data_IF_807026928930
#
_entry.id   IF_807026928930
#
_cell.length_a   1.000
_cell.length_b   1.000
_cell.length_c   1.000
_cell.angle_alpha   90.00
_cell.angle_beta   90.00
_cell.angle_gamma   90.00
#
_symmetry.space_group_name_H-M   'P 1'
#
loop_
_entity.id
_entity.type
_entity.pdbx_description
1 polymer ?
#
# COMPACT_ATOMS: atom_id res chain seq x y z
N UNK A 1 21.03 -4.08 -17.99
CA UNK A 1 20.58 -3.50 -17.21
C UNK A 1 20.69 -1.38 -17.32
N UNK A 2 20.84 -1.24 -18.37
CA UNK A 2 20.94 0.08 -19.08
C UNK A 2 20.15 0.56 -20.16
N UNK A 3 19.03 -0.40 -19.83
CA UNK A 3 17.77 0.04 -21.46
C UNK A 3 16.79 0.68 -19.72
N UNK A 4 16.49 0.07 -18.81
CA UNK A 4 15.29 1.12 -17.58
C UNK A 4 15.78 2.28 -17.34
N UNK A 5 17.09 3.05 -17.23
CA UNK A 5 17.18 4.38 -16.82
C UNK A 5 17.23 5.02 -17.90
N UNK A 6 16.75 5.36 -18.98
CA UNK A 6 16.91 6.06 -20.33
C UNK A 6 14.98 5.71 -20.22
N UNK A 7 14.48 4.75 -20.05
CA UNK A 7 12.70 5.17 -20.25
C UNK A 7 11.90 5.71 -18.96
N UNK A 8 12.52 5.59 -17.44
CA UNK A 8 12.21 6.14 -16.50
C UNK A 8 11.86 7.98 -16.90
N UNK A 9 12.96 8.85 -17.68
CA UNK A 9 13.07 10.14 -18.34
C UNK A 9 11.54 10.63 -19.13
N UNK A 10 10.58 9.95 -20.19
CA UNK A 10 9.84 10.58 -20.90
C UNK A 10 8.39 10.50 -20.15
N UNK A 11 8.34 9.34 -18.84
CA UNK A 11 6.70 9.54 -18.15
C UNK A 11 6.87 9.65 -17.24
N UNK A 12 7.39 10.96 -16.77
CA UNK A 12 7.58 11.85 -15.23
C UNK A 12 6.20 11.75 -14.52
N UNK A 13 5.59 11.25 -14.54
CA UNK A 13 4.14 11.69 -13.85
C UNK A 13 3.00 10.26 -13.99
N UNK A 14 3.46 9.27 -14.82
CA UNK A 14 2.81 7.69 -14.58
C UNK A 14 2.85 7.48 -13.76
N UNK A 15 1.89 7.14 -12.73
CA UNK A 15 1.56 6.09 -11.51
C UNK A 15 2.57 4.74 -12.12
N UNK A 16 3.36 4.20 -11.11
CA UNK A 16 4.15 2.78 -11.42
C UNK A 16 3.21 1.65 -11.74
N UNK A 17 1.50 1.30 -11.28
CA UNK A 17 0.85 0.98 -11.15
C UNK A 17 0.48 0.48 -12.96
N UNK A 18 0.21 1.74 -13.58
CA UNK A 18 -0.17 2.02 -14.79
C UNK A 18 0.40 1.58 -15.50
N UNK A 19 2.10 1.79 -15.83
CA UNK A 19 2.71 1.15 -16.08
C UNK A 19 2.93 -0.22 -16.09
N UNK A 20 2.41 -1.16 -15.08
CA UNK A 20 3.03 -2.72 -15.02
C UNK A 20 1.36 -3.26 -15.14
N UNK A 21 0.40 -2.62 -15.40
CA UNK A 21 -0.91 -2.88 -16.45
C UNK A 21 -0.61 -2.80 -17.62
N UNK A 22 0.00 -1.63 -18.10
CA UNK A 22 0.10 -1.30 -19.74
C UNK A 22 1.12 -2.84 -20.35
N UNK A 23 2.27 -3.08 -19.64
CA UNK A 23 3.25 -4.24 -19.48
C UNK A 23 2.62 -5.77 -19.25
N UNK A 24 1.39 -5.42 -18.94
CA UNK A 24 0.79 -7.03 -18.63
C UNK A 24 1.75 -7.50 -17.19
N UNK A 25 2.51 -6.52 -16.24
CA UNK A 25 3.12 -7.26 -15.28
C UNK A 25 1.96 -6.96 -13.83
N UNK A 26 2.00 -8.53 -13.12
CA UNK A 26 1.77 -8.45 -11.96
C UNK A 26 2.72 -8.20 -10.38
N UNK A 27 3.01 -7.88 -9.93
CA UNK A 27 3.43 -7.47 -9.08
C UNK A 27 3.50 -8.64 -7.96
N UNK A 28 2.38 -8.91 -7.72
CA UNK A 28 2.00 -9.85 -6.32
C UNK A 28 2.71 -9.92 -4.75
N UNK A 29 3.53 -8.81 -4.32
CA UNK A 29 3.78 -8.30 -3.65
C UNK A 29 3.99 -6.96 -3.41
N UNK A 30 2.53 -6.16 -3.26
CA UNK A 30 2.03 -4.52 -3.35
C UNK A 30 2.10 -4.88 -1.70
N UNK A 31 2.93 -4.68 -1.22
CA UNK A 31 2.85 -4.17 0.42
C UNK A 31 3.73 -2.73 0.33
N UNK A 32 3.20 -2.36 1.80
CA UNK A 32 4.00 -0.83 1.96
C UNK A 32 5.73 -1.15 2.37
N UNK A 33 6.52 -2.06 2.80
CA UNK A 33 7.33 -2.59 2.98
C UNK A 33 8.32 -2.27 1.68
N UNK A 34 7.67 -2.53 0.14
CA UNK A 34 8.00 -2.76 -1.37
C UNK A 34 8.16 -1.36 -1.63
N UNK A 35 7.51 -0.77 -0.82
CA UNK A 35 7.66 1.00 -1.45
C UNK A 35 8.46 1.51 -0.74
N UNK A 36 9.07 2.53 -1.50
CA UNK A 36 10.68 3.49 -1.38
C UNK A 36 10.26 4.82 -1.51
N UNK A 37 10.95 5.88 -0.62
CA UNK A 37 10.79 6.59 -1.40
C UNK A 37 12.34 7.62 -1.55
N UNK A 38 12.39 8.20 -2.12
CA UNK A 38 14.11 8.76 -1.98
C UNK A 38 14.39 10.02 -1.00
N UNK A 39 13.51 10.05 -0.02
CA UNK A 39 14.33 11.03 1.13
C UNK A 39 15.12 10.20 2.08
N UNK A 40 16.29 10.65 2.18
CA UNK A 40 17.19 10.48 3.31
C UNK A 40 16.50 10.93 4.48
N UNK A 41 15.83 10.42 5.39
CA UNK A 41 15.06 10.84 6.82
C UNK A 41 16.14 9.90 8.03
N UNK A 42 16.28 11.11 9.12
CA UNK A 42 16.47 10.10 10.25
C UNK A 42 15.67 9.04 10.44
N UNK A 43 15.71 7.77 11.03
CA UNK A 43 14.91 6.63 11.04
C UNK A 43 14.30 6.63 12.59
N UNK A 44 14.84 7.44 13.47
CA UNK A 44 14.19 7.91 14.49
C UNK A 44 13.24 9.12 14.54
N UNK A 45 13.61 9.88 13.11
CA UNK A 45 12.52 11.51 13.43
C UNK A 45 10.97 10.64 13.56
N UNK A 46 10.42 11.27 14.14
CA UNK A 46 9.00 10.58 14.13
C UNK A 46 7.79 11.45 13.27
N UNK A 47 8.58 12.54 12.27
CA UNK A 47 8.22 13.00 11.57
C UNK A 47 9.06 13.57 10.30
N UNK A 48 9.44 13.41 9.55
CA UNK A 48 10.64 13.63 8.66
C UNK A 48 9.71 14.72 7.76
N UNK A 49 10.56 15.98 7.18
CA UNK A 49 10.00 16.89 6.66
C UNK A 49 10.24 16.34 5.15
N UNK A 50 9.41 17.22 4.40
CA UNK A 50 9.70 16.94 2.78
C UNK A 50 8.91 15.62 2.51
N UNK A 51 8.54 14.73 2.65
CA UNK A 51 8.10 13.64 2.16
C UNK A 51 6.83 13.90 1.60
N UNK A 52 6.37 14.66 1.63
CA UNK A 52 4.95 15.88 0.51
C UNK A 52 5.42 16.62 -0.03
N UNK A 53 6.50 17.10 -0.54
CA UNK A 53 6.76 18.20 -1.59
C UNK A 53 6.77 17.33 -2.74
N UNK A 54 6.29 17.06 -3.55
CA UNK A 54 5.98 16.68 -4.99
C UNK A 54 7.44 16.80 -6.14
N UNK A 55 7.54 17.96 -5.82
CA UNK A 55 9.20 18.29 -6.68
C UNK A 55 10.36 17.30 -6.22
N UNK A 56 10.07 16.92 -5.13
CA UNK A 56 11.70 16.35 -4.35
C UNK A 56 11.40 14.62 -4.28
N UNK A 57 9.88 14.10 -3.70
CA UNK A 57 9.23 13.25 -3.64
C UNK A 57 9.61 12.30 -4.61
N UNK A 58 10.09 11.36 -5.02
CA UNK A 58 10.07 10.37 -5.78
C UNK A 58 9.49 8.67 -4.94
N UNK A 59 8.46 8.04 -5.76
CA UNK A 59 8.55 6.46 -5.10
C UNK A 59 9.09 5.87 -5.90
N UNK A 60 9.09 4.82 -5.53
CA UNK A 60 10.01 3.67 -6.02
C UNK A 60 9.47 2.45 -5.22
N UNK A 61 9.18 1.64 -6.43
CA UNK A 61 8.35 0.13 -6.32
C UNK A 61 9.62 -0.78 -6.58
N UNK A 62 9.39 -1.77 -5.37
CA UNK A 62 10.85 -2.84 -5.33
C UNK A 62 9.78 -4.26 -4.93
N UNK A 63 11.03 -5.15 -4.90
CA UNK A 63 10.93 -6.32 -4.81
C UNK A 63 9.98 -7.46 -6.06
N UNK A 64 10.61 -7.74 -7.43
CA UNK A 64 9.71 -8.41 -8.16
C UNK A 64 9.97 -9.61 -8.26
N UNK A 65 10.26 -10.46 -7.34
CA UNK A 65 10.67 -11.57 -6.92
C UNK A 65 9.59 -12.57 -7.25
N UNK A 66 8.38 -11.85 -6.76
CA UNK A 66 7.23 -12.58 -7.22
C UNK A 66 6.40 -12.04 -8.13
N UNK A 67 6.88 -11.79 -8.99
CA UNK A 67 6.36 -10.91 -10.30
C UNK A 67 5.90 -11.80 -11.36
N UNK A 68 5.01 -11.33 -11.86
CA UNK A 68 5.17 -12.26 -13.11
C UNK A 68 4.39 -11.45 -14.57
N UNK A 69 5.17 -11.32 -15.67
CA UNK A 69 4.16 -10.61 -17.15
C UNK A 69 3.51 -11.46 -17.89
N UNK A 70 2.59 -11.30 -18.49
CA UNK A 70 1.70 -12.28 -19.26
C UNK A 70 1.87 -11.69 -20.97
N UNK A 71 1.52 -12.51 -21.33
CA UNK A 71 1.38 -12.10 -23.11
C UNK A 71 0.74 -10.58 -23.28
N UNK A 72 0.99 -9.55 -24.22
CA UNK A 72 0.40 -8.47 -24.55
C UNK A 72 -1.46 -8.87 -25.38
N UNK A 73 -0.71 -9.90 -26.00
CA UNK A 73 -2.44 -10.24 -26.77
C UNK A 73 -3.27 -10.62 -26.01
N UNK A 74 -2.81 -11.21 -24.81
CA UNK A 74 -3.93 -11.72 -23.84
C UNK A 74 -4.74 -10.36 -22.97
N UNK A 75 -5.91 -10.83 -23.17
CA UNK A 75 -7.16 -9.74 -22.56
C UNK A 75 -6.71 -9.90 -21.12
N UNK A 76 -6.69 -8.27 -19.85
CA UNK A 76 -6.04 -8.58 -18.44
C UNK A 76 -7.20 -8.60 -17.98
N UNK A 77 -8.90 -8.89 -18.46
CA UNK A 77 -9.72 -9.86 -17.80
C UNK A 77 -9.70 -11.19 -17.82
N UNK A 78 -9.07 -11.70 -18.53
CA UNK A 78 -8.75 -13.36 -19.11
C UNK A 78 -8.00 -13.62 -18.56
N UNK A 79 -6.93 -12.92 -18.12
CA UNK A 79 -5.96 -13.28 -16.79
C UNK A 79 -6.00 -13.80 -15.86
N UNK A 80 -6.59 -15.29 -15.25
CA UNK A 80 -6.62 -16.05 -13.97
C UNK A 80 -5.92 -17.10 -13.76
N UNK A 81 -5.85 -17.44 -12.32
CA UNK A 81 -4.68 -18.40 -11.94
C UNK A 81 -5.10 -18.85 -10.36
N UNK A 82 -4.51 -19.56 -10.16
CA UNK A 82 -4.56 -19.87 -8.23
C UNK A 82 -3.51 -19.65 -7.81
N UNK A 83 -2.72 -19.21 -8.24
CA UNK A 83 -1.59 -18.52 -7.03
C UNK A 83 -1.84 -18.24 -5.90
N UNK A 84 -0.81 -18.60 -5.16
CA UNK A 84 -0.75 -18.13 -3.42
C UNK A 84 -0.29 -16.81 -3.61
N UNK A 85 -1.56 -15.90 -2.96
CA UNK A 85 -1.52 -14.40 -2.76
C UNK A 85 -1.77 -14.10 -1.45
N UNK A 86 -1.89 -15.15 -0.41
CA UNK A 86 -1.94 -15.00 1.26
C UNK A 86 -3.19 -13.84 1.20
N UNK A 87 -4.21 -13.91 1.00
CA UNK A 87 -5.64 -13.54 0.98
C UNK A 87 -6.16 -14.12 2.55
N UNK A 88 -5.95 -14.91 3.27
CA UNK A 88 -6.13 -15.33 4.84
C UNK A 88 -5.42 -14.15 5.46
N UNK A 89 -3.76 -14.67 5.08
CA UNK A 89 -2.76 -13.24 5.70
C UNK A 89 -3.36 -11.48 6.34
N UNK A 90 -4.11 -11.42 4.38
CA UNK A 90 -4.40 -10.15 4.74
C UNK A 90 -6.02 -9.97 5.20
N UNK A 91 -6.46 -11.16 5.55
CA UNK A 91 -7.85 -11.77 6.33
C UNK A 91 -8.78 -11.29 5.06
N UNK A 92 -8.70 -11.76 3.95
CA UNK A 92 -9.57 -11.90 2.94
C UNK A 92 -10.08 -13.18 3.04
N UNK A 93 -10.90 -14.04 2.73
CA UNK A 93 -11.47 -14.92 2.02
C UNK A 93 -10.47 -15.63 0.63
N UNK A 94 -9.71 -16.53 1.24
CA UNK A 94 -9.67 -17.73 -0.50
C UNK A 94 -10.46 -17.46 -1.30
N UNK A 95 -10.25 -17.06 -2.38
CA UNK A 95 -11.28 -17.46 -3.60
C UNK A 95 -11.22 -19.01 -3.90
N UNK A 96 -12.69 -19.58 -3.93
CA UNK A 96 -12.52 -21.33 -4.32
C UNK A 96 -12.39 -21.92 -5.39
N UNK A 97 -11.87 -20.91 -6.34
CA UNK A 97 -11.32 -21.26 -7.88
C UNK A 97 -10.05 -20.26 -8.76
N UNK A 98 -9.46 -20.00 -9.75
CA UNK A 98 -9.11 -19.29 -10.49
C UNK A 98 -9.63 -17.86 -10.28
N UNK A 99 -9.03 -16.81 -10.32
CA UNK A 99 -9.39 -15.67 -9.95
C UNK A 99 -8.44 -14.88 -10.62
N UNK A 100 -8.74 -13.59 -11.35
CA UNK A 100 -8.46 -12.83 -11.60
C UNK A 100 -7.10 -11.42 -10.75
N UNK A 101 -6.11 -11.89 -11.71
CA UNK A 101 -5.04 -11.13 -10.99
C UNK A 101 -4.93 -9.84 -10.81
N UNK A 102 -5.39 -9.24 -11.78
CA UNK A 102 -5.31 -7.73 -11.89
C UNK A 102 -6.21 -7.29 -11.04
N UNK A 103 -7.17 -7.80 -10.74
CA UNK A 103 -8.17 -7.49 -9.86
C UNK A 103 -7.31 -7.52 -8.49
N UNK A 104 -6.81 -9.06 -7.82
CA UNK A 104 -6.00 -8.63 -7.06
C UNK A 104 -4.89 -8.48 -6.48
N UNK A 105 -4.31 -7.65 -7.45
CA UNK A 105 -3.35 -6.49 -7.36
C UNK A 105 -3.95 -5.34 -6.91
N UNK A 106 -4.81 -4.77 -7.51
CA UNK A 106 -5.73 -3.58 -7.02
C UNK A 106 -6.21 -3.89 -5.48
N UNK A 107 -6.66 -4.64 -5.47
CA UNK A 107 -7.19 -5.32 -3.79
C UNK A 107 -5.93 -4.78 -3.23
N UNK A 108 -4.65 -5.13 -3.43
CA UNK A 108 -3.20 -4.76 -2.65
C UNK A 108 -2.82 -3.54 -2.51
N UNK A 109 -3.52 -2.50 -3.49
CA UNK A 109 -3.35 -1.15 -3.59
C UNK A 109 -4.10 -0.76 -2.76
N UNK A 110 -5.69 -0.95 -2.78
CA UNK A 110 -6.44 -0.37 -1.78
C UNK A 110 -6.42 -0.39 -0.61
N UNK A 111 -5.52 -2.28 -0.11
CA UNK A 111 -5.15 -2.26 1.29
C UNK A 111 -4.09 -1.22 1.50
N UNK A 112 -3.08 -1.20 1.03
CA UNK A 112 -2.23 -0.66 1.28
C UNK A 112 -2.86 1.08 1.38
N UNK A 113 -3.40 1.85 0.42
CA UNK A 113 -4.11 2.97 0.24
C UNK A 113 -4.73 3.02 1.43
N UNK A 114 -5.42 2.19 1.92
CA UNK A 114 -6.67 2.81 3.25
C UNK A 114 -5.62 2.74 4.37
N UNK A 115 -4.88 1.54 4.31
CA UNK A 115 -4.00 1.62 5.78
C UNK A 115 -3.30 2.97 5.78
N UNK A 116 -2.58 3.14 4.93
CA UNK A 116 -1.84 4.76 5.21
C UNK A 116 -2.35 6.22 4.66
N UNK A 117 -3.08 6.12 4.23
CA UNK A 117 -3.99 7.47 3.59
C UNK A 117 -5.51 7.59 4.47
N UNK A 118 -6.12 6.34 4.83
CA UNK A 118 -7.27 6.32 5.58
C UNK A 118 -7.19 6.39 6.56
N UNK A 119 -5.97 5.45 7.42
CA UNK A 119 -6.05 5.73 8.89
C UNK A 119 -5.16 6.77 8.94
N UNK A 120 -4.35 7.71 8.46
CA UNK A 120 -3.76 8.72 8.76
C UNK A 120 -3.99 10.04 9.82
N UNK A 121 -5.07 10.06 10.37
CA UNK A 121 -5.75 10.49 10.74
C UNK A 121 -6.43 10.58 12.15
N UNK A 122 -5.59 10.39 13.23
CA UNK A 122 -5.73 10.13 14.41
C UNK A 122 -4.66 10.47 15.71
N UNK A 123 -5.26 11.43 16.72
CA UNK A 123 -4.51 11.60 18.10
C UNK A 123 -4.00 12.76 18.59
N UNK A 124 -4.61 14.03 18.75
CA UNK A 124 -5.28 14.59 19.94
C UNK A 124 -6.17 14.86 20.34
N UNK A 125 -7.21 14.76 20.88
CA UNK A 125 -8.68 15.58 21.04
C UNK A 125 -9.99 15.21 20.41
N UNK A 126 -9.94 15.41 18.98
CA UNK A 126 -10.61 14.61 18.23
C UNK A 126 -10.51 13.97 16.64
N UNK A 127 -11.17 12.88 16.37
CA UNK A 127 -10.76 11.64 15.71
C UNK A 127 -11.17 12.04 14.41
N UNK A 128 -10.68 13.03 13.89
CA UNK A 128 -10.82 13.06 12.14
C UNK A 128 -10.83 12.55 11.27
N UNK A 129 -11.49 11.75 10.55
CA UNK A 129 -10.90 10.58 9.59
C UNK A 129 -10.46 11.55 8.05
N UNK A 130 -9.74 10.64 7.41
CA UNK A 130 -9.72 11.86 5.94
C UNK A 130 -10.65 11.76 5.51
N UNK A 131 -11.77 10.82 5.03
CA UNK A 131 -12.93 11.28 4.72
C UNK A 131 -13.68 12.46 5.68
N UNK A 132 -13.27 12.67 6.60
CA UNK A 132 -13.94 14.14 7.49
C UNK A 132 -13.56 15.15 6.91
N UNK A 133 -12.11 15.19 6.46
CA UNK A 133 -11.50 16.52 5.38
C UNK A 133 -11.96 16.43 3.79
N UNK A 134 -11.93 15.21 3.37
CA UNK A 134 -12.11 14.58 1.99
C UNK A 134 -13.13 13.58 1.96
N UNK A 135 -14.56 14.07 2.03
CA UNK A 135 -15.28 12.95 2.05
C UNK A 135 -15.65 12.20 0.61
N UNK A 136 -14.95 12.64 -0.63
CA UNK A 136 -15.29 11.45 -1.51
C UNK A 136 -13.92 10.26 -1.92
N UNK A 137 -12.86 10.52 -0.69
CA UNK A 137 -12.16 9.26 -0.10
C UNK A 137 -12.47 8.05 -0.07
N UNK A 138 -13.30 8.32 0.74
CA UNK A 138 -14.44 7.18 2.03
C UNK A 138 -14.80 6.09 0.50
N UNK A 139 -15.70 6.60 -0.14
CA UNK A 139 -16.40 5.61 -1.29
C UNK A 139 -15.04 5.13 -2.40
N UNK A 140 -14.22 6.11 -2.50
CA UNK A 140 -13.26 5.68 -3.69
C UNK A 140 -11.87 4.24 -2.87
N UNK A 141 -11.96 4.45 -1.34
CA UNK A 141 -11.41 3.20 -0.65
C UNK A 141 -12.20 2.18 -0.56
N UNK A 142 -13.90 1.97 -0.39
CA UNK A 142 -14.70 1.20 -0.33
C UNK A 142 -14.68 0.63 -1.92
N UNK A 143 -14.52 1.47 -2.89
CA UNK A 143 -14.84 0.97 -4.18
C UNK A 143 -13.36 -0.07 -4.31
N UNK A 144 -12.34 0.53 -4.17
CA UNK A 144 -10.99 -0.42 -4.37
C UNK A 144 -10.82 -1.62 -3.46
N UNK A 145 -11.60 -1.85 -2.23
CA UNK A 145 -11.75 -2.98 -1.57
C UNK A 145 -13.16 -3.35 -1.81
N UNK A 146 -13.92 -3.18 -2.34
CA UNK A 146 -14.93 -4.08 -2.98
C UNK A 146 -14.30 -5.64 -3.04
N UNK A 147 -15.34 -6.39 -2.38
CA UNK A 147 -15.29 -8.21 -1.97
C UNK A 147 -15.83 -8.48 -3.33
N UNK A 148 -16.93 -8.07 -4.39
CA UNK A 148 -17.16 -8.35 -4.86
C UNK A 148 -15.78 -7.64 -6.23
N UNK A 149 -15.04 -8.36 -6.91
CA UNK A 149 -13.59 -8.24 -7.65
C UNK A 149 -14.36 -7.96 -8.98
N UNK A 150 -15.28 -8.09 -9.49
CA UNK A 150 -16.48 -7.75 -10.74
C UNK A 150 -16.37 -6.05 -10.52
N UNK A 151 -17.17 -5.55 -9.35
CA UNK A 151 -17.27 -4.36 -8.57
C UNK A 151 -15.79 -3.41 -8.61
N UNK A 152 -15.01 -3.91 -7.98
CA UNK A 152 -13.39 -3.22 -7.93
C UNK A 152 -13.17 -2.72 -8.78
N UNK A 153 -12.46 -1.17 -8.53
CA UNK A 153 -11.97 -0.44 -9.31
C UNK A 153 -10.98 -1.23 -10.07
N UNK A 154 -10.78 -1.04 -11.22
CA UNK A 154 -9.14 -1.15 -12.10
C UNK A 154 -8.43 -0.02 -11.96
N UNK A 155 -6.89 -0.28 -12.24
CA UNK A 155 -6.35 0.67 -11.96
C UNK A 155 -6.13 2.42 -12.36
N UNK A 156 -6.95 2.27 -14.06
CA UNK A 156 -7.73 3.09 -14.72
C UNK A 156 -8.32 4.06 -14.04
N UNK A 157 -9.50 3.19 -14.16
CA UNK A 157 -10.84 4.03 -12.98
C UNK A 157 -10.64 4.49 -11.77
N UNK A 158 -9.83 3.76 -10.83
CA UNK A 158 -8.79 4.53 -9.59
C UNK A 158 -8.25 5.52 -9.48
N UNK A 159 -7.55 5.20 -10.64
CA UNK A 159 -6.44 6.78 -11.38
C UNK A 159 -7.31 7.51 -11.65
N UNK A 160 -8.05 8.08 -12.87
CA UNK A 160 -9.33 8.95 -13.19
C UNK A 160 -10.05 9.29 -11.93
N UNK A 161 -10.86 8.43 -11.42
CA UNK A 161 -11.35 9.41 -10.12
C UNK A 161 -10.33 9.70 -8.73
N UNK A 162 -9.18 9.03 -8.71
CA UNK A 162 -8.62 10.05 -8.09
C UNK A 162 -7.93 11.15 -8.59
N UNK A 163 -7.84 11.11 -9.69
CA UNK A 163 -7.46 12.88 -10.40
C UNK A 163 -8.49 13.40 -10.31
N UNK A 164 -9.60 13.39 -10.18
CA UNK A 164 -11.84 13.90 -9.97
C UNK A 164 -11.58 14.57 -8.52
N UNK A 165 -11.02 13.36 -7.59
CA UNK A 165 -11.15 14.21 -6.38
C UNK A 165 -9.91 14.95 -6.10
N UNK A 166 -8.87 14.78 -6.57
CA UNK A 166 -7.68 15.70 -6.36
C UNK A 166 -8.18 17.31 -6.87
N UNK A 167 -8.34 17.04 -8.29
CA UNK A 167 -8.66 18.26 -8.62
C UNK A 167 -9.77 19.27 -7.76
N UNK A 168 -10.69 18.60 -7.37
CA UNK A 168 -11.65 19.33 -6.24
C UNK A 168 -11.37 19.59 -5.24
N UNK A 169 -10.34 19.06 -4.59
CA UNK A 169 -9.67 19.64 -3.35
C UNK A 169 -9.21 21.10 -3.29
N UNK A 170 -10.40 22.02 -1.84
CA UNK A 170 -9.55 22.99 -1.55
C UNK A 170 -8.29 23.51 -1.48
N UNK A 171 -7.78 24.57 -1.09
CA UNK A 171 -6.51 24.92 -0.43
C UNK A 171 -6.91 24.55 1.00
N UNK A 172 -7.80 24.50 1.67
CA UNK A 172 -8.49 24.16 3.24
C UNK A 172 -7.82 22.79 3.28
N UNK A 173 -8.18 21.79 2.55
CA UNK A 173 -8.12 20.51 2.42
C UNK A 173 -6.60 20.04 2.29
N UNK A 174 -6.40 20.60 1.13
CA UNK A 174 -4.73 20.65 0.74
C UNK A 174 -3.88 20.86 1.97
N UNK A 175 -3.81 21.97 2.99
CA UNK A 175 -2.93 22.41 2.95
C UNK A 175 -3.21 21.48 5.23
N UNK A 176 -4.52 20.90 5.32
CA UNK A 176 -4.66 20.56 6.07
C UNK A 176 -3.82 19.34 6.93
N UNK A 177 -3.57 20.02 8.46
CA UNK A 177 -2.39 19.20 8.82
C UNK A 177 -2.47 17.84 9.06
N UNK A 178 -1.40 16.74 9.11
CA UNK A 178 -1.94 15.28 8.80
C UNK A 178 -0.79 15.15 10.01
N UNK A 179 -1.77 14.68 11.30
CA UNK A 179 -1.13 15.43 13.05
C UNK A 179 -0.76 13.74 12.95
N UNK A 180 -0.96 12.49 12.47
CA UNK A 180 -0.25 11.12 13.25
C UNK A 180 -0.33 10.05 12.08
N UNK A 181 0.51 9.28 12.14
CA UNK A 181 0.85 8.22 11.37
C UNK A 181 0.38 6.68 11.50
N UNK A 182 -0.17 6.44 12.77
CA UNK A 182 -0.32 5.56 13.44
C UNK A 182 -1.75 5.14 14.48
N UNK A 183 -2.28 4.57 13.91
CA UNK A 183 -3.39 4.12 14.82
C UNK A 183 -3.15 3.29 16.14
N UNK A 184 -3.67 4.09 17.03
CA UNK A 184 -3.99 3.56 18.47
C UNK A 184 -5.02 3.13 18.59
N UNK A 185 -5.25 1.74 19.18
CA UNK A 185 -6.72 1.17 19.15
C UNK A 185 -6.89 1.88 20.43
N UNK A 186 -8.15 2.96 20.20
CA UNK A 186 -9.06 3.03 21.00
C UNK A 186 -9.32 1.72 21.12
N UNK A 187 -9.09 2.07 22.88
CA UNK A 187 -9.97 0.92 24.23
C UNK A 187 -11.83 1.33 23.60
N UNK A 188 -12.00 0.63 22.91
CA UNK A 188 -13.54 0.82 23.07
C UNK A 188 -14.09 -0.03 23.89
N UNK A 189 -14.48 0.54 25.33
CA UNK A 189 -15.36 0.13 26.21
C UNK A 189 -16.65 0.50 25.58
N UNK A 190 -17.07 -0.75 25.43
CA UNK A 190 -18.60 -1.09 24.84
C UNK A 190 -19.40 -0.23 24.41
N UNK A 191 -20.07 -0.58 22.87
CA UNK A 191 -21.58 -1.09 23.36
C UNK A 191 -21.64 -1.75 21.64
N UNK A 192 -22.59 -3.07 21.90
CA UNK A 192 -22.99 -4.00 20.45
C UNK A 192 -23.74 -3.53 19.72
N UNK A 193 -23.64 -2.76 18.56
CA UNK A 193 -24.65 -2.56 17.25
C UNK A 193 -23.61 -2.83 15.88
N UNK A 194 -22.47 -1.82 16.10
CA UNK A 194 -21.72 -1.25 14.43
C UNK A 194 -20.36 -2.06 14.31
N UNK A 195 -20.63 -2.96 14.06
CA UNK A 195 -19.35 -4.02 13.56
C UNK A 195 -19.40 -3.47 11.72
N UNK A 196 -18.41 -2.67 11.23
CA UNK A 196 -17.49 -2.37 10.14
C UNK A 196 -16.89 -3.47 9.92
N UNK A 197 -16.67 -3.81 8.32
CA UNK A 197 -15.92 -4.61 7.88
C UNK A 197 -14.10 -4.84 8.62
N UNK A 198 -13.76 -3.72 9.10
CA UNK A 198 -12.52 -3.89 9.37
C UNK A 198 -12.31 -4.93 10.92
N UNK A 199 -13.52 -4.53 11.67
CA UNK A 199 -14.23 -5.22 12.68
C UNK A 199 -14.20 -6.95 12.69
N UNK A 200 -15.27 -7.08 12.03
CA UNK A 200 -14.72 -8.02 11.17
C UNK A 200 -13.63 -9.22 10.98
N UNK A 201 -12.48 -8.19 10.02
CA UNK A 201 -11.29 -8.87 9.60
C UNK A 201 -10.22 -8.88 11.19
N UNK A 202 -10.51 -8.08 12.17
CA UNK A 202 -9.78 -8.23 13.56
C UNK A 202 -10.35 -8.95 14.43
N UNK A 203 -11.31 -9.25 14.14
CA UNK A 203 -12.58 -10.54 15.01
C UNK A 203 -11.90 -11.86 14.81
N UNK A 204 -11.44 -12.37 13.33
CA UNK A 204 -10.96 -13.44 13.37
C UNK A 204 -9.47 -13.80 13.41
N UNK A 205 -8.74 -12.83 14.01
CA UNK A 205 -7.58 -13.05 14.46
C UNK A 205 -7.52 -14.14 15.77
N UNK A 206 -8.48 -14.52 16.53
CA UNK A 206 -8.70 -15.32 17.70
C UNK A 206 -9.18 -16.58 17.09
N UNK A 207 -7.89 -17.62 16.38
CA UNK A 207 -7.84 -18.75 16.37
C UNK A 207 -7.19 -19.08 17.26
N UNK A 208 -6.67 -19.98 18.26
CA UNK A 208 -6.00 -19.86 19.41
C UNK A 208 -4.29 -20.99 18.53
N UNK A 209 -4.63 -21.23 16.96
CA UNK A 209 -3.01 -21.62 16.69
C UNK A 209 -2.25 -20.86 15.85
N UNK A 210 -2.85 -19.28 15.80
CA UNK A 210 -1.55 -18.69 14.67
C UNK A 210 -0.84 -17.82 15.65
N UNK A 211 0.60 -18.43 15.38
CA UNK A 211 1.81 -18.08 16.33
C UNK A 211 2.42 -16.53 15.84
N UNK A 212 2.20 -15.71 16.72
CA UNK A 212 2.77 -14.28 16.69
C UNK A 212 4.00 -14.09 15.92
N UNK A 213 3.56 -13.19 14.86
CA UNK A 213 4.84 -12.80 13.95
C UNK A 213 6.01 -12.00 14.34
N UNK A 214 7.02 -12.80 13.87
CA UNK A 214 8.75 -12.72 14.36
C UNK A 214 8.66 -11.04 14.69
N UNK A 215 9.21 -11.03 16.01
CA UNK A 215 10.57 -10.09 16.33
C UNK A 215 11.50 -10.36 15.22
N UNK A 216 11.72 -9.36 14.30
CA UNK A 216 13.19 -9.56 13.46
C UNK A 216 14.31 -8.54 14.26
N UNK A 217 14.87 -9.26 15.21
CA UNK A 217 15.93 -8.64 16.26
C UNK A 217 17.17 -8.45 15.04
N UNK A 218 17.43 -7.13 14.68
CA UNK A 218 18.52 -7.37 13.70
C UNK A 218 19.77 -7.50 14.48
N UNK A 219 20.36 -9.11 14.28
CA UNK A 219 21.34 -9.41 14.79
C UNK A 219 22.21 -8.57 14.20
N UNK A 220 23.45 -8.01 14.66
CA UNK A 220 24.78 -6.81 14.03
C UNK A 220 25.66 -8.35 13.92
N UNK A 221 25.59 -8.50 12.52
CA UNK A 221 26.84 -9.52 12.97
C UNK A 221 28.35 -8.43 12.83
N UNK A 222 28.80 -9.12 14.20
CA UNK A 222 30.59 -8.45 14.38
C UNK A 222 31.42 -8.77 13.28
N UNK A 223 31.70 -7.62 12.01
CA UNK A 223 32.84 -8.68 11.95
C UNK A 223 34.38 -8.87 12.56
N UNK A 224 34.99 -9.18 12.36
CA UNK A 224 36.54 -9.40 13.20
C UNK A 224 37.55 -8.52 12.62
N UNK A 225 38.27 -7.55 13.96
CA UNK A 225 39.51 -6.92 14.01
C UNK A 225 40.43 -7.66 12.90
N UNK A 226 40.70 -7.27 11.81
CA UNK A 226 42.13 -8.05 11.15
C UNK A 226 43.01 -6.94 10.97
N UNK A 227 44.18 -6.70 11.85
CA UNK A 227 45.22 -6.20 11.93
C UNK A 227 45.74 -5.45 10.54
N UNK A 228 45.91 -4.47 10.34
CA UNK A 228 46.93 -3.94 9.19
C UNK A 228 48.40 -3.13 9.54
N UNK A 229 49.03 -3.90 9.75
CA UNK A 229 50.16 -2.94 10.24
C UNK A 229 50.74 -2.54 9.34
N UNK A 230 51.34 -1.14 8.96
CA UNK A 230 52.16 -0.77 7.45
C UNK A 230 53.69 -0.38 8.79
N UNK A 231 54.49 -1.44 8.25
CA UNK A 231 55.87 -1.40 8.40
C UNK A 231 56.57 0.03 7.37
N UNK A 232 57.15 0.98 8.23
CA UNK A 232 58.26 1.53 7.26
C UNK A 232 59.25 1.77 8.48
#
# INVERSE_FOLDING_TARGET
>A
MTKYHRWAENRRGQPVFEFLLEHRTIHFNFLSQNLGINVLGNVHASRPKGLLERSVTKYAHFDFGNSKQYPQDLSIDQITDTRFFGFDLRGYPDPEGPYNLFQVEMLSVGDVLQRHVRLQASIALNKQRIEDIVPPLGPFFDAMMNEDASKRLTAHEALTRFQEIYSDLSDTQMNHEVVNLWWEKVSQTSSHSDRTAFEVFQSRKRSPKSRPYLELEIIAHRRPSGKSSFAN
#
